data_IF_235521420724
#
_entry.id   IF_235521420724
#
_cell.length_a   1.000
_cell.length_b   1.000
_cell.length_c   1.000
_cell.angle_alpha   90.00
_cell.angle_beta   90.00
_cell.angle_gamma   90.00
#
_symmetry.space_group_name_H-M   'P 1'
#
loop_
_entity.id
_entity.type
_entity.pdbx_description
1 polymer ?
#
# COMPACT_ATOMS: atom_id res chain seq x y z
N UNK A 1 -9.59 1.21 -5.30
CA UNK A 1 -8.56 0.10 -5.92
C UNK A 1 -9.21 -1.03 -5.94
N UNK A 2 -10.34 -1.92 -5.93
CA UNK A 2 -10.78 -3.14 -6.12
C UNK A 2 -10.95 -2.88 -8.33
N UNK A 3 -12.17 -1.73 -8.43
CA UNK A 3 -11.82 -1.20 -9.58
C UNK A 3 -10.89 -1.06 -10.92
N UNK A 4 -10.00 -0.49 -9.69
CA UNK A 4 -8.63 -0.17 -10.33
C UNK A 4 -7.69 -1.29 -10.80
N UNK A 5 -7.49 -2.86 -9.54
CA UNK A 5 -7.04 -3.81 -9.99
C UNK A 5 -6.97 -4.40 -11.04
N UNK A 6 -8.60 -4.45 -11.03
CA UNK A 6 -9.28 -5.70 -12.53
C UNK A 6 -8.47 -4.11 -13.66
N UNK A 7 -8.35 -3.52 -13.59
CA UNK A 7 -8.48 -2.61 -15.10
C UNK A 7 -6.89 -2.62 -15.51
N UNK A 8 -5.81 -2.85 -14.32
CA UNK A 8 -4.66 -3.31 -14.21
C UNK A 8 -4.33 -5.22 -14.82
N UNK A 9 -5.48 -5.61 -15.06
CA UNK A 9 -5.30 -7.15 -15.39
C UNK A 9 -5.17 -8.41 -14.01
N UNK A 10 -5.60 -7.81 -13.20
CA UNK A 10 -5.22 -8.98 -11.98
C UNK A 10 -6.41 -9.70 -11.81
N UNK A 11 -7.06 -10.14 -12.72
CA UNK A 11 -7.85 -10.96 -12.51
C UNK A 11 -7.82 -12.44 -11.99
N UNK A 12 -8.02 -13.44 -11.00
CA UNK A 12 -7.68 -14.08 -10.00
C UNK A 12 -6.56 -13.81 -9.74
N UNK A 13 -5.50 -13.19 -9.64
CA UNK A 13 -4.32 -13.25 -9.29
C UNK A 13 -3.81 -12.16 -7.94
N UNK A 14 -4.90 -11.24 -7.87
CA UNK A 14 -4.63 -10.35 -6.99
C UNK A 14 -5.77 -10.41 -5.95
N UNK A 15 -5.80 -11.01 -4.96
CA UNK A 15 -6.98 -10.26 -3.76
C UNK A 15 -7.05 -8.98 -3.13
N UNK A 16 -8.20 -8.46 -3.29
CA UNK A 16 -7.92 -7.11 -2.37
C UNK A 16 -9.06 -6.91 -1.05
N UNK A 17 -8.90 -7.40 0.11
CA UNK A 17 -9.49 -6.99 1.15
C UNK A 17 -9.74 -6.10 2.22
N UNK A 18 -10.96 -5.53 2.75
CA UNK A 18 -10.57 -4.97 3.67
C UNK A 18 -10.22 -5.64 4.97
N UNK A 19 -9.43 -5.02 5.98
CA UNK A 19 -8.90 -5.28 6.95
C UNK A 19 -9.39 -4.12 8.49
N UNK A 20 -9.74 -4.79 9.32
CA UNK A 20 -9.62 -4.13 10.72
C UNK A 20 -8.01 -3.32 10.75
N UNK A 21 -8.55 -3.20 12.31
CA UNK A 21 -6.85 -2.88 12.96
C UNK A 21 -6.15 -3.68 12.94
N UNK A 22 -4.42 -3.67 12.48
CA UNK A 22 -3.63 -4.50 12.39
C UNK A 22 -2.47 -3.99 13.62
N UNK A 23 -2.51 -3.55 14.37
CA UNK A 23 -1.55 -2.50 15.67
C UNK A 23 -0.69 -1.68 14.74
N UNK A 24 -1.00 -0.52 13.79
CA UNK A 24 -0.25 0.25 13.18
C UNK A 24 -0.99 1.25 12.57
N UNK A 25 -1.71 1.59 13.55
CA UNK A 25 -3.10 3.17 13.74
C UNK A 25 -2.47 4.70 13.70
N UNK A 26 -1.06 4.73 13.80
CA UNK A 26 -0.18 5.95 13.64
C UNK A 26 0.38 6.07 12.80
N UNK A 27 -0.06 5.04 12.08
CA UNK A 27 0.60 5.46 10.31
C UNK A 27 -0.55 4.73 9.39
N UNK A 28 -1.58 5.46 10.24
CA UNK A 28 -3.01 5.22 9.29
C UNK A 28 -3.47 6.31 8.21
N UNK A 29 -3.88 5.69 6.80
CA UNK A 29 -4.25 4.93 6.48
C UNK A 29 -2.98 3.90 5.98
N UNK A 30 -3.32 2.26 6.33
CA UNK A 30 -2.30 1.38 5.87
C UNK A 30 -3.06 -0.19 4.93
N UNK A 31 -1.85 -0.04 4.19
CA UNK A 31 -1.92 -1.38 3.29
C UNK A 31 -0.75 -2.32 3.11
N UNK A 32 -0.78 -3.17 3.50
CA UNK A 32 0.20 -4.48 2.94
C UNK A 32 -0.28 -5.38 2.02
N UNK A 33 0.79 -5.87 1.37
CA UNK A 33 0.55 -6.60 0.37
C UNK A 33 1.70 -7.80 0.83
N UNK A 34 1.04 -8.98 0.35
CA UNK A 34 1.82 -10.13 0.75
C UNK A 34 1.81 -10.92 -0.46
N UNK A 35 2.65 -12.01 -0.97
CA UNK A 35 3.40 -12.63 0.79
C UNK A 35 4.06 -11.57 1.35
N UNK A 36 4.98 -10.96 0.57
CA UNK A 36 6.13 -9.94 1.28
C UNK A 36 6.09 -9.47 2.48
N UNK A 37 4.95 -9.08 3.06
CA UNK A 37 4.90 -8.60 3.92
C UNK A 37 5.04 -6.94 4.24
N UNK A 38 4.90 -5.98 3.09
CA UNK A 38 5.46 -4.81 2.73
C UNK A 38 4.43 -3.63 2.91
N UNK A 39 4.26 -3.19 3.96
CA UNK A 39 3.66 -1.96 4.64
C UNK A 39 3.90 -0.92 3.37
N UNK A 40 2.52 0.46 3.13
CA UNK A 40 2.72 1.42 3.07
C UNK A 40 1.73 2.45 3.70
N UNK A 41 1.62 3.58 3.49
CA UNK A 41 0.83 4.46 4.24
C UNK A 41 0.43 4.88 2.62
N UNK A 42 -0.92 6.08 2.86
CA UNK A 42 -1.25 6.48 2.00
C UNK A 42 -1.97 7.62 1.81
N UNK A 43 -2.03 8.74 1.40
CA UNK A 43 -3.52 9.52 1.46
C UNK A 43 -4.18 9.82 0.21
N UNK A 44 -3.65 9.33 -1.03
CA UNK A 44 -4.95 9.84 -2.07
C UNK A 44 -4.99 8.56 -2.62
N UNK A 45 -5.82 8.46 -4.02
CA UNK A 45 -5.92 7.40 -4.41
C UNK A 45 -4.71 7.33 -5.69
N UNK A 46 -4.58 7.98 -5.78
CA UNK A 46 -2.81 8.47 -6.80
C UNK A 46 -2.19 7.83 -6.08
N UNK A 47 -1.90 8.56 -4.99
CA UNK A 47 -0.67 7.26 -3.91
C UNK A 47 -1.14 5.39 -4.07
N UNK A 48 -1.93 4.94 -3.73
CA UNK A 48 -2.74 4.00 -3.94
C UNK A 48 -2.31 3.21 -6.10
N UNK A 49 -2.84 4.03 -6.52
CA UNK A 49 -2.56 3.71 -8.05
C UNK A 49 -1.34 3.52 -8.21
N UNK A 50 -0.33 4.26 -7.42
CA UNK A 50 1.01 4.40 -7.71
C UNK A 50 1.53 3.19 -7.07
N UNK A 51 1.06 2.27 -5.97
CA UNK A 51 1.55 1.42 -5.54
C UNK A 51 1.23 0.17 -6.48
N UNK A 52 -0.28 0.14 -6.43
CA UNK A 52 -0.47 -1.00 -7.49
C UNK A 52 0.81 -1.18 -8.66
N UNK A 53 0.54 0.07 -9.56
CA UNK A 53 1.35 0.04 -10.61
C UNK A 53 3.04 -0.52 -10.39
N UNK A 54 3.72 0.58 -9.41
CA UNK A 54 4.95 -0.04 -8.79
C UNK A 54 5.02 -1.42 -8.39
N UNK A 55 4.75 -1.75 -7.58
CA UNK A 55 4.69 -2.85 -6.86
C UNK A 55 3.78 -4.18 -7.61
N UNK A 56 2.78 -4.03 -7.95
CA UNK A 56 2.37 -5.70 -8.23
C UNK A 56 2.34 -5.33 -9.81
N UNK A 57 2.56 -4.43 -10.87
CA UNK A 57 3.16 -4.57 -12.71
C UNK A 57 4.30 -4.47 -12.41
N UNK A 58 4.82 -3.90 -11.86
CA UNK A 58 6.73 -3.60 -11.73
C UNK A 58 7.53 -4.07 -11.13
N UNK A 59 7.05 -4.97 -10.20
CA UNK A 59 7.55 -5.81 -9.17
C UNK A 59 8.88 -4.62 -7.84
N UNK A 60 8.40 -3.64 -7.84
CA UNK A 60 9.45 -2.16 -7.61
C UNK A 60 8.56 -2.03 -6.60
N UNK A 61 9.08 -1.04 -5.59
CA UNK A 61 8.75 -0.54 -4.13
C UNK A 61 8.65 1.05 -4.00
N UNK A 62 7.66 1.62 -3.75
CA UNK A 62 7.20 3.09 -3.31
C UNK A 62 7.93 3.23 -2.34
N UNK A 63 9.20 3.80 -2.24
CA UNK A 63 10.11 4.45 -1.29
C UNK A 63 9.55 5.48 -0.56
N UNK A 64 8.72 6.51 -1.25
CA UNK A 64 8.10 7.37 -0.34
C UNK A 64 6.92 6.92 0.24
N UNK A 65 6.27 5.85 0.11
CA UNK A 65 5.12 5.68 0.93
C UNK A 65 5.44 4.37 1.71
N UNK A 66 6.55 3.81 1.71
CA UNK A 66 7.00 2.42 2.22
C UNK A 66 7.19 2.72 3.95
N UNK A 67 6.55 1.92 4.33
CA UNK A 67 6.78 1.81 6.05
C UNK A 67 7.62 0.80 6.73
N UNK A 68 8.33 0.90 7.67
CA UNK A 68 9.23 0.48 8.40
C UNK A 68 9.01 -0.79 9.59
N UNK A 69 9.11 -1.97 9.95
CA UNK A 69 8.71 -2.05 10.96
C UNK A 69 8.87 -1.50 12.30
N UNK A 70 9.83 -0.85 12.38
CA UNK A 70 10.58 -0.04 13.74
C UNK A 70 9.55 1.27 14.14
N UNK A 71 8.79 1.60 12.38
CA UNK A 71 8.55 2.90 12.60
C UNK A 71 6.75 3.02 13.35
N UNK A 72 7.09 4.41 14.42
CA UNK A 72 5.99 4.63 14.79
C UNK A 72 5.14 5.66 14.81
N UNK A 73 5.76 6.54 14.22
CA UNK A 73 4.71 7.74 13.50
C UNK A 73 5.54 8.19 12.20
N UNK A 74 4.72 8.74 11.05
CA UNK A 74 4.90 9.43 9.33
C UNK A 74 6.08 10.11 9.66
N UNK A 75 6.67 9.79 8.45
CA UNK A 75 7.99 10.76 8.20
C UNK A 75 7.51 11.67 7.74
N UNK A 76 7.93 12.96 7.74
CA UNK A 76 7.66 14.38 7.18
C UNK A 76 6.98 14.21 5.29
N UNK A 77 7.69 13.76 4.77
CA UNK A 77 7.41 13.47 3.12
C UNK A 77 6.54 12.11 3.36
N UNK A 78 5.94 11.55 3.89
CA UNK A 78 4.83 10.86 3.97
C UNK A 78 2.89 11.58 4.13
N UNK A 79 3.26 12.49 5.06
CA UNK A 79 2.26 13.45 5.38
C UNK A 79 1.14 14.31 4.62
N UNK A 80 1.96 14.37 3.37
CA UNK A 80 2.02 15.51 2.01
C UNK A 80 2.04 16.21 2.46
#
# INVERSE_FOLDING_TARGET
MKARARELGFDGKVRINSAGCLDRCELGPTLVIYPEGVWYTYRSTGDVDEILQTHLVEGRRVERLLLTTEQRELRPEQRG
#
